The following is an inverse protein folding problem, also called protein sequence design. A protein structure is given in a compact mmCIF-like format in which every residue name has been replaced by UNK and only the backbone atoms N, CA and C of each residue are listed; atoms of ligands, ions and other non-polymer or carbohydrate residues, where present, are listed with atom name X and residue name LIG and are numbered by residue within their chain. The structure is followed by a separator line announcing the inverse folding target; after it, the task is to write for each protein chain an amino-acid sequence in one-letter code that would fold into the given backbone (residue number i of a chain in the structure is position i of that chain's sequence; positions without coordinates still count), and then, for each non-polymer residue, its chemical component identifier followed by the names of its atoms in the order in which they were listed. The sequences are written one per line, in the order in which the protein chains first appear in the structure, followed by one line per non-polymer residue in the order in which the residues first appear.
data_IF_455019270741
#
_entry.id   IF_455019270741
#
_cell.length_a   1.000
_cell.length_b   1.000
_cell.length_c   1.000
_cell.angle_alpha   90.00
_cell.angle_beta   90.00
_cell.angle_gamma   90.00
#
_symmetry.space_group_name_H-M   'P 1'
#
loop_
_entity.id
_entity.type
_entity.pdbx_description
1 polymer ?
#
# COMPACT_ATOMS: atom_id res chain seq x y z
N UNK A 1 -0.12 3.57 21.64
CA UNK A 1 -0.83 2.39 20.99
C UNK A 1 -0.42 1.94 20.10
N UNK A 2 -0.02 0.79 19.10
CA UNK A 2 -0.03 0.24 17.60
C UNK A 2 -1.18 -0.03 17.43
N UNK A 3 -1.63 0.24 15.77
CA UNK A 3 -2.37 0.15 15.26
C UNK A 3 -2.58 -0.82 14.46
N UNK A 4 -1.56 -1.90 14.14
CA UNK A 4 -1.09 -2.98 13.73
C UNK A 4 -1.39 -4.09 14.94
N UNK A 5 -2.33 -5.36 14.38
CA UNK A 5 -2.14 -6.26 14.68
C UNK A 5 -0.98 -7.11 15.16
N UNK A 6 -0.50 -7.80 16.20
CA UNK A 6 0.61 -8.19 16.75
C UNK A 6 1.31 -9.46 15.49
N UNK A 7 0.04 -10.33 14.76
CA UNK A 7 0.39 -11.00 13.28
C UNK A 7 1.18 -10.32 12.34
N UNK A 8 0.70 -9.15 12.08
CA UNK A 8 0.68 -8.23 10.81
C UNK A 8 2.34 -7.78 11.09
N UNK A 9 2.71 -7.22 12.42
CA UNK A 9 4.19 -6.45 13.03
C UNK A 9 5.28 -7.29 13.26
N UNK A 10 4.80 -8.83 13.21
CA UNK A 10 5.59 -9.84 13.34
C UNK A 10 6.26 -10.42 11.75
N UNK A 11 5.12 -10.34 10.88
CA UNK A 11 5.09 -10.60 8.94
C UNK A 11 6.20 -8.95 8.48
N UNK A 12 5.85 -7.90 9.18
CA UNK A 12 7.01 -7.07 8.53
C UNK A 12 8.20 -7.15 8.71
N UNK A 13 8.32 -7.79 10.39
CA UNK A 13 9.65 -7.11 10.70
C UNK A 13 10.38 -9.09 9.96
N UNK A 14 9.58 -10.04 9.91
CA UNK A 14 10.39 -11.32 9.37
C UNK A 14 10.61 -10.95 7.86
N UNK A 15 9.87 -9.91 7.71
CA UNK A 15 10.11 -9.66 5.83
C UNK A 15 11.67 -8.51 6.16
N UNK A 16 11.98 -8.23 7.13
CA UNK A 16 12.76 -7.05 6.82
C UNK A 16 12.09 -5.40 6.86
N UNK A 17 11.10 -4.89 6.12
CA UNK A 17 9.99 -4.22 5.70
C UNK A 17 10.32 -2.99 6.93
N UNK A 18 10.82 -2.04 6.49
CA UNK A 18 10.79 -0.59 7.51
C UNK A 18 9.90 -0.35 7.25
N UNK A 19 8.97 0.24 8.86
CA UNK A 19 7.38 0.64 8.11
C UNK A 19 7.12 1.73 9.02
N UNK A 20 6.25 2.76 9.40
CA UNK A 20 5.69 3.73 10.12
C UNK A 20 4.24 3.57 10.10
N UNK A 21 3.59 3.74 11.57
CA UNK A 21 2.22 3.86 11.61
C UNK A 21 1.93 5.32 11.97
N UNK A 22 0.87 5.90 11.42
CA UNK A 22 0.70 6.62 11.12
C UNK A 22 -0.75 7.46 11.43
N UNK A 23 -1.09 8.16 12.32
CA UNK A 23 -2.55 8.83 12.20
C UNK A 23 -2.45 10.32 11.80
N UNK A 24 -3.52 10.52 10.84
CA UNK A 24 -3.61 12.00 10.52
C UNK A 24 -5.23 12.53 10.65
N UNK A 25 -5.61 13.04 11.17
CA UNK A 25 -6.79 13.58 11.97
C UNK A 25 -7.71 11.94 11.92
N UNK A 26 -8.57 11.60 11.23
CA UNK A 26 -9.36 10.47 11.31
C UNK A 26 -9.04 9.44 10.65
N UNK A 27 -7.76 9.97 9.81
CA UNK A 27 -7.34 8.36 9.01
C UNK A 27 -6.08 8.20 9.53
N UNK A 28 -6.29 6.60 9.34
CA UNK A 28 -5.28 5.92 10.14
C UNK A 28 -4.52 4.81 9.34
N UNK A 29 -3.31 5.20 9.20
CA UNK A 29 -2.11 4.13 8.10
C UNK A 29 -0.72 3.56 8.19
N UNK A 30 -0.57 2.39 7.79
CA UNK A 30 1.03 1.77 7.59
C UNK A 30 1.60 2.56 6.51
N UNK A 31 2.61 2.96 6.54
CA UNK A 31 3.37 3.21 5.41
C UNK A 31 4.68 3.03 5.53
N UNK A 32 5.10 2.31 4.72
CA UNK A 32 6.33 1.36 4.10
C UNK A 32 6.89 1.80 3.27
N UNK A 33 8.37 1.75 3.76
CA UNK A 33 9.45 2.54 3.00
C UNK A 33 10.31 1.97 2.44
N UNK A 34 11.09 2.33 1.25
CA UNK A 34 11.39 1.79 0.26
C UNK A 34 11.08 -0.04 -0.47
N UNK A 35 9.64 0.39 -0.39
CA UNK A 35 9.51 -1.05 -0.99
C UNK A 35 9.82 -0.86 -2.77
N UNK A 36 10.43 -1.76 -2.67
CA UNK A 36 11.27 -2.35 -4.01
C UNK A 36 10.34 -2.75 -5.00
N UNK A 37 10.23 -1.69 -6.35
CA UNK A 37 9.49 -2.15 -7.57
C UNK A 37 9.81 -3.24 -8.71
N UNK A 38 9.12 -3.59 -9.73
CA UNK A 38 9.62 -4.34 -10.10
C UNK A 38 10.92 -3.89 -11.62
N UNK A 39 11.72 -4.16 -11.45
CA UNK A 39 13.00 -3.33 -12.29
C UNK A 39 12.60 -2.87 -13.66
N UNK A 40 13.00 -2.11 -13.96
CA UNK A 40 12.83 -1.01 -15.42
C UNK A 40 11.25 -1.12 -15.78
N UNK A 41 10.23 -1.37 -14.81
CA UNK A 41 9.02 -0.76 -15.55
C UNK A 41 8.29 0.28 -14.73
N UNK A 42 9.11 0.89 -14.15
CA UNK A 42 8.96 2.28 -13.28
C UNK A 42 9.57 3.10 -13.36
N UNK A 43 9.67 4.34 -13.28
CA UNK A 43 10.40 5.49 -13.75
C UNK A 43 11.76 5.61 -12.01
N UNK A 44 11.04 5.09 -11.01
CA UNK A 44 11.91 4.64 -9.51
C UNK A 44 12.02 3.61 -9.35
N UNK A 45 13.18 2.43 -8.72
CA UNK A 45 13.34 1.67 -8.08
C UNK A 45 12.61 0.80 -6.98
N UNK A 46 12.41 2.15 -5.97
CA UNK A 46 11.64 1.92 -4.87
C UNK A 46 10.44 3.22 -4.78
N UNK A 47 9.52 2.59 -3.76
CA UNK A 47 8.58 3.29 -3.32
C UNK A 47 8.27 3.56 -2.06
N UNK A 48 7.46 4.22 -1.69
CA UNK A 48 6.73 4.23 -0.44
C UNK A 48 5.04 3.90 -0.62
N UNK A 49 4.95 3.07 0.43
CA UNK A 49 3.41 2.42 -0.14
C UNK A 49 2.43 2.43 1.55
N UNK A 50 1.70 3.53 0.90
CA UNK A 50 0.72 3.80 2.07
C UNK A 50 -0.54 2.55 2.28
N UNK A 51 -0.83 2.52 3.09
CA UNK A 51 -2.41 1.45 3.24
C UNK A 51 -3.20 2.10 4.66
N UNK A 52 -4.61 2.53 4.10
CA UNK A 52 -5.20 3.39 5.22
C UNK A 52 -6.01 2.25 5.39
N UNK A 53 -5.85 1.84 7.16
CA UNK A 53 -6.48 1.11 8.17
C UNK A 53 -7.83 1.59 7.46
N UNK A 54 -9.12 0.77 7.66
CA UNK A 54 -10.85 0.80 8.07
C UNK A 54 -10.71 0.88 9.16
N UNK A 55 -12.11 1.76 9.71
CA UNK A 55 -12.22 0.94 11.02
C UNK A 55 -12.66 -0.61 11.40
N UNK A 56 -12.01 -1.44 12.06
CA UNK A 56 -12.29 -2.40 12.13
C UNK A 56 -11.43 -3.41 11.66
N UNK A 57 -10.31 -2.88 11.38
CA UNK A 57 -9.10 -3.60 10.61
C UNK A 57 -8.46 -4.50 12.49
N UNK A 58 -8.35 -6.02 11.85
CA UNK A 58 -8.36 -6.53 10.29
C UNK A 58 -9.07 -7.15 9.89
N UNK A 59 -10.60 -7.17 10.50
CA UNK A 59 -11.69 -7.97 9.77
C UNK A 59 -12.05 -6.99 8.65
N UNK A 60 -12.12 -6.30 8.71
CA UNK A 60 -12.51 -4.52 7.60
C UNK A 60 -11.00 -4.50 6.62
N UNK A 61 -11.48 -5.15 5.60
CA UNK A 61 -10.43 -5.12 4.61
C UNK A 61 -9.96 -3.52 4.06
N UNK A 62 -8.72 -3.53 3.96
CA UNK A 62 -8.25 -2.26 3.40
C UNK A 62 -8.44 -2.18 1.62
N UNK A 63 -8.52 -0.65 1.31
CA UNK A 63 -9.59 -1.04 0.25
C UNK A 63 -9.03 -1.39 -1.19
N UNK A 64 -7.94 0.04 -1.16
CA UNK A 64 -6.69 0.45 -1.88
C UNK A 64 -5.58 0.72 -1.43
N UNK A 65 -4.28 0.99 -2.02
CA UNK A 65 -3.24 1.33 -1.89
C UNK A 65 -2.80 2.23 -2.32
N UNK A 66 -1.53 3.43 -1.81
CA UNK A 66 -1.34 4.54 -2.34
C UNK A 66 0.00 4.66 -2.59
N UNK A 67 0.86 5.02 -3.36
CA UNK A 67 1.89 5.40 -3.60
C UNK A 67 2.79 6.43 -3.93
N UNK A 68 3.94 6.81 -3.19
CA UNK A 68 4.88 8.37 -3.46
C UNK A 68 6.16 7.96 -3.42
N UNK A 69 6.87 8.04 -4.70
CA UNK A 69 6.20 9.15 -5.54
C UNK A 69 5.23 8.44 -6.65
N UNK A 70 4.36 9.43 -6.55
CA UNK A 70 3.59 8.89 -8.70
C UNK A 70 4.27 8.05 -9.19
N UNK A 71 3.87 6.66 -9.12
CA UNK A 71 4.34 5.49 -10.10
C UNK A 71 4.38 5.99 -11.80
N UNK A 72 5.01 6.17 -12.38
CA UNK A 72 4.88 6.58 -14.00
C UNK A 72 5.63 5.12 -14.70
N UNK A 73 4.71 4.20 -15.62
CA UNK A 73 5.27 3.21 -16.34
C UNK A 73 6.31 3.69 -17.49
N UNK A 74 7.80 3.17 -17.53
CA UNK A 74 9.05 3.82 -18.40
C UNK A 74 8.58 3.56 -19.90
N UNK A 75 7.70 2.00 -20.45
CA UNK A 75 7.35 2.17 -21.44
C UNK A 75 6.89 3.19 -22.08
N UNK A 76 5.96 3.79 -21.38
CA UNK A 76 4.79 4.09 -21.95
C UNK A 76 4.51 5.85 -21.34
N UNK A 77 5.29 5.99 -20.38
CA UNK A 77 5.33 7.39 -19.75
C UNK A 77 3.89 8.21 -19.72
N UNK A 78 3.16 7.20 -18.95
CA UNK A 78 1.81 7.34 -18.49
C UNK A 78 1.61 6.59 -16.91
N UNK A 79 0.46 6.88 -16.43
CA UNK A 79 0.27 6.68 -15.04
C UNK A 79 -0.32 4.98 -15.37
N UNK A 80 -0.16 3.57 -14.62
CA UNK A 80 -1.14 2.97 -14.26
C UNK A 80 -2.01 2.94 -14.62
N UNK A 81 -3.32 2.33 -14.88
CA UNK A 81 -4.58 1.77 -15.40
C UNK A 81 -5.59 2.12 -13.98
N UNK A 82 -5.93 2.76 -13.98
CA UNK A 82 -6.93 3.78 -12.35
C UNK A 82 -5.64 3.39 -11.17
N UNK A 83 -4.68 4.64 -11.52
CA UNK A 83 -3.59 4.85 -10.72
C UNK A 83 -3.28 6.36 -10.89
N UNK A 84 -4.42 7.34 -11.32
CA UNK A 84 -3.93 8.71 -11.32
C UNK A 84 -4.57 9.68 -10.89
N UNK A 85 -5.57 9.47 -9.62
CA UNK A 85 -6.21 10.33 -8.38
C UNK A 85 -5.49 10.47 -7.32
N UNK A 86 -5.07 11.56 -6.49
CA UNK A 86 -4.35 11.83 -5.04
C UNK A 86 -5.75 11.31 -4.10
N UNK A 87 -4.50 10.95 -3.25
CA UNK A 87 -5.34 11.20 -1.82
C UNK A 87 -4.17 12.20 -1.44
N UNK A 88 -4.67 12.80 -0.14
CA UNK A 88 -3.90 13.34 0.78
C UNK A 88 -3.87 13.10 1.91
N UNK A 89 -2.44 12.56 2.64
CA UNK A 89 -2.29 11.88 3.44
C UNK A 89 -1.04 12.67 4.25
N UNK A 90 -1.03 12.98 5.69
CA UNK A 90 0.25 13.41 6.32
C UNK A 90 1.07 14.74 5.27
N UNK A 91 0.08 15.52 4.74
CA UNK A 91 0.73 16.81 4.07
C UNK A 91 1.04 16.66 2.62
N UNK A 92 0.87 15.22 2.38
CA UNK A 92 1.76 14.45 1.02
C UNK A 92 0.55 13.98 -0.06
N UNK A 93 0.68 14.51 -0.98
CA UNK A 93 -0.29 13.68 -2.36
C UNK A 93 0.22 12.41 -2.79
N UNK A 94 -0.74 11.44 -1.96
CA UNK A 94 -0.16 9.97 -2.13
C UNK A 94 -0.92 9.54 -3.75
N UNK A 95 -0.54 8.58 -4.70
CA UNK A 95 -1.37 8.31 -5.77
C UNK A 95 -1.99 6.94 -5.65
N UNK A 96 -3.19 7.23 -5.56
CA UNK A 96 -4.53 5.91 -5.45
C UNK A 96 -4.03 4.83 -6.37
N UNK A 97 -4.13 4.17 -6.26
CA UNK A 97 -4.33 2.18 -6.70
C UNK A 97 -5.91 1.71 -6.76
N UNK A 98 -6.70 2.11 -7.11
CA UNK A 98 -7.89 1.41 -7.38
C UNK A 98 -7.83 0.04 -7.98
N UNK A 99 -7.05 -0.85 -6.41
CA UNK A 99 -7.31 -2.59 -6.66
C UNK A 99 -8.29 -2.54 -5.42
N UNK A 100 -9.41 -3.27 -5.53
CA UNK A 100 -10.44 -3.26 -4.34
C UNK A 100 -10.16 -5.01 -3.70
N UNK A 101 -10.62 -5.60 -3.19
CA UNK A 101 -10.70 -6.65 -2.37
C UNK A 101 -11.90 -7.16 -2.33
N UNK A 102 -12.58 -8.16 -2.67
CA UNK A 102 -14.08 -8.07 -2.53
C UNK A 102 -14.03 -9.75 -2.12
N UNK A 103 -12.81 -10.56 -1.35
CA UNK A 103 -12.61 -11.98 -0.94
C UNK A 103 -11.88 -11.84 0.71
N UNK A 104 -11.99 -10.59 0.94
CA UNK A 104 -11.20 -10.93 2.38
C UNK A 104 -11.87 -11.38 3.16
N UNK A 105 -11.45 -12.50 4.04
CA UNK A 105 -11.67 -13.14 5.27
C UNK A 105 -11.24 -12.43 6.31
N UNK A 106 -12.48 -11.94 7.25
CA UNK A 106 -12.36 -11.59 8.92
C UNK A 106 -11.64 -12.37 9.56
N UNK A 107 -10.89 -12.33 10.55
CA UNK A 107 -10.22 -13.26 11.00
C UNK A 107 -8.88 -14.07 10.48
N UNK A 108 -8.58 -13.84 9.51
CA UNK A 108 -7.73 -14.99 8.76
C UNK A 108 -6.99 -13.66 8.11
N UNK A 109 -7.32 -12.80 6.69
CA UNK A 109 -6.74 -12.21 6.33
C UNK A 109 -5.96 -11.03 6.75
N UNK A 110 -4.57 -10.56 6.61
CA UNK A 110 -4.01 -9.37 7.24
C UNK A 110 -3.15 -8.61 6.44
N UNK A 111 -1.86 -7.82 7.04
CA UNK A 111 -1.31 -7.20 6.32
C UNK A 111 -0.44 -7.69 5.23
N UNK A 112 -0.60 -9.11 5.21
CA UNK A 112 0.62 -9.93 4.72
C UNK A 112 -0.21 -10.49 3.53
N UNK A 113 -1.96 -10.52 3.29
CA UNK A 113 -2.88 -10.82 2.05
C UNK A 113 -2.51 -9.33 1.46
N UNK A 114 -2.84 -8.22 2.33
CA UNK A 114 -2.73 -7.02 1.39
C UNK A 114 -1.25 -6.94 0.35
N UNK A 115 -0.01 -7.15 1.22
CA UNK A 115 0.72 -6.95 1.05
C UNK A 115 1.35 -7.39 -0.47
N UNK A 116 0.74 -8.58 -0.05
CA UNK A 116 0.96 -9.91 -1.90
C UNK A 116 -0.21 -9.00 -3.36
N UNK A 117 -0.80 -8.72 -2.53
CA UNK A 117 -2.08 -7.81 -3.37
C UNK A 117 -1.21 -6.59 -4.31
N UNK A 118 -0.25 -5.79 -3.08
CA UNK A 118 -0.10 -4.79 -3.67
C UNK A 118 1.31 -5.13 -4.56
N UNK A 119 2.29 -6.12 -4.24
CA UNK A 119 2.84 -6.84 -5.50
C UNK A 119 2.02 -7.16 -6.57
N UNK A 120 1.21 -7.91 -6.42
CA UNK A 120 0.80 -8.35 -7.75
C UNK A 120 0.39 -7.27 -8.56
N UNK A 121 -0.31 -5.93 -8.18
CA UNK A 121 -0.76 -5.16 -9.16
C UNK A 121 0.41 -3.97 -9.64
N UNK A 122 1.23 -4.08 -8.46
CA UNK A 122 2.41 -3.13 -9.30
C UNK A 122 3.49 -4.29 -10.60
N UNK A 123 3.50 -5.36 -10.12
CA UNK A 123 3.61 -6.04 -11.31
C UNK A 123 3.19 -6.42 -12.47
N UNK A 124 1.76 -6.33 -12.39
CA UNK A 124 0.82 -6.66 -13.55
C UNK A 124 0.20 -5.19 -14.42
N UNK A 125 1.04 -3.94 -13.42
CA UNK A 125 0.62 -2.51 -13.91
C UNK A 125 0.89 -2.39 -15.34
N UNK A 126 -0.10 -1.88 -16.02
CA UNK A 126 -0.34 -1.85 -17.56
C UNK A 126 -0.98 -0.40 -17.71
#
# INVERSE_FOLDING_TARGET
MSLLPSADRRYLAGRGLEYREVTDGAQRGVILTGFRLPSAKYQVDAASILILLPSGYPDVAPDMFYALPWLQLVPAQRYPKAADQPVQFEGHRWQRWSRHNTSWRPGVDGLSTMLKRVEQALLEAA
#
